data_IF_415401087029
#
_entry.id   IF_415401087029
#
_cell.length_a   1.000
_cell.length_b   1.000
_cell.length_c   1.000
_cell.angle_alpha   90.00
_cell.angle_beta   90.00
_cell.angle_gamma   90.00
#
_symmetry.space_group_name_H-M   'P 1'
#
loop_
_entity.id
_entity.type
_entity.pdbx_description
1 polymer ?
#
# COMPACT_ATOMS: atom_id res chain seq x y z
N UNK A 1 17.47 -9.28 1.54
CA UNK A 1 17.48 -8.36 2.45
C UNK A 1 16.66 -7.11 2.37
N UNK A 2 15.63 -6.62 2.51
CA UNK A 2 14.48 -5.54 2.22
C UNK A 2 15.22 -4.13 3.01
N UNK A 3 15.73 -3.40 1.49
CA UNK A 3 16.20 -2.01 1.58
C UNK A 3 15.51 -0.91 2.49
N UNK A 4 14.30 -0.97 1.80
CA UNK A 4 13.19 -0.23 3.39
C UNK A 4 12.64 -1.17 4.12
N UNK A 5 11.87 -0.34 4.94
CA UNK A 5 11.21 -0.67 6.34
C UNK A 5 9.84 -0.76 5.92
N UNK A 6 9.26 -1.98 5.96
CA UNK A 6 7.62 -1.99 6.25
C UNK A 6 7.03 -1.39 7.31
N UNK A 7 6.16 -0.24 6.92
CA UNK A 7 5.39 0.12 7.48
C UNK A 7 3.65 0.63 7.38
N UNK A 8 3.11 -0.76 8.00
CA UNK A 8 1.52 -0.82 7.49
C UNK A 8 0.52 0.29 8.74
N UNK A 9 -0.36 0.68 7.96
CA UNK A 9 -1.54 1.48 8.38
C UNK A 9 -2.33 0.24 9.59
N UNK A 10 -2.81 0.92 10.48
CA UNK A 10 -3.79 -0.05 11.33
C UNK A 10 -4.79 -0.28 10.17
N UNK A 11 -5.38 0.18 9.52
CA UNK A 11 -6.57 -0.29 8.24
C UNK A 11 -5.88 -1.73 7.36
N UNK A 12 -4.51 -0.92 6.77
CA UNK A 12 -4.00 -2.42 6.27
C UNK A 12 -3.82 -3.63 6.97
N UNK A 13 -3.31 -3.27 8.14
CA UNK A 13 -3.09 -4.70 9.10
C UNK A 13 -4.23 -5.53 9.07
N UNK A 14 -5.17 -4.56 9.49
CA UNK A 14 -7.03 -5.34 10.22
C UNK A 14 -7.17 -6.04 8.35
N UNK A 15 -7.17 -5.67 7.74
CA UNK A 15 -7.71 -6.36 6.34
C UNK A 15 -6.46 -7.43 5.60
N UNK A 16 -5.14 -7.05 6.50
CA UNK A 16 -4.21 -8.40 6.10
C UNK A 16 -4.86 -9.16 6.85
N UNK A 17 -4.67 -9.40 8.30
CA UNK A 17 -5.00 -10.44 8.96
C UNK A 17 -6.55 -11.30 8.33
N UNK A 18 -7.48 -10.19 7.66
CA UNK A 18 -8.55 -11.13 7.37
C UNK A 18 -8.46 -11.95 6.04
N UNK A 19 -7.60 -11.09 4.89
CA UNK A 19 -7.30 -11.78 3.95
C UNK A 19 -6.56 -13.78 4.32
N UNK A 20 -5.74 -13.37 4.86
CA UNK A 20 -4.76 -14.44 5.84
C UNK A 20 -5.98 -15.42 6.17
N UNK A 21 -6.78 -15.55 7.02
CA UNK A 21 -7.65 -15.96 7.66
C UNK A 21 -8.41 -16.79 6.30
N UNK A 22 -8.99 -15.73 5.28
CA UNK A 22 -10.02 -15.98 4.25
C UNK A 22 -9.56 -16.81 3.19
N UNK A 23 -7.98 -16.65 2.88
CA UNK A 23 -7.31 -16.57 1.56
C UNK A 23 -6.20 -17.03 1.63
N UNK A 24 -5.35 -17.90 2.83
CA UNK A 24 -4.38 -18.51 3.11
C UNK A 24 -3.42 -18.16 1.63
N UNK A 25 -3.73 -19.12 0.77
CA UNK A 25 -2.47 -18.25 -0.68
C UNK A 25 -2.65 -17.00 -1.19
N UNK A 26 -3.14 -16.20 -0.98
CA UNK A 26 -4.02 -14.84 -1.47
C UNK A 26 -2.54 -14.36 -0.63
N UNK A 27 -2.77 -14.17 0.81
CA UNK A 27 -2.11 -14.26 1.65
C UNK A 27 -0.53 -14.04 1.46
N UNK A 28 -0.26 -15.61 1.04
CA UNK A 28 0.91 -15.58 0.54
C UNK A 28 1.46 -14.96 -0.63
N UNK A 29 1.14 -14.75 -1.45
CA UNK A 29 0.79 -13.79 -3.11
C UNK A 29 1.17 -12.48 -2.39
N UNK A 30 0.15 -11.89 -1.71
CA UNK A 30 0.29 -10.44 -0.99
C UNK A 30 1.88 -10.27 -0.58
N UNK A 31 2.30 -10.69 0.47
CA UNK A 31 3.57 -11.05 1.23
C UNK A 31 5.19 -10.87 -0.13
N UNK A 32 4.66 -11.64 -0.72
CA UNK A 32 5.44 -11.85 -1.85
C UNK A 32 6.21 -10.40 -2.84
N UNK A 33 5.09 -9.71 -2.74
CA UNK A 33 4.66 -8.93 -3.70
C UNK A 33 5.27 -7.20 -2.35
N UNK A 34 4.75 -7.13 -1.34
CA UNK A 34 5.27 -6.75 -0.20
C UNK A 34 7.01 -6.89 0.18
N UNK A 35 7.65 -7.72 -0.18
CA UNK A 35 8.89 -8.18 -0.33
C UNK A 35 9.68 -7.56 -1.19
N UNK A 36 9.21 -7.71 -2.54
CA UNK A 36 9.59 -6.79 -3.62
C UNK A 36 9.34 -5.59 -3.82
N UNK A 37 8.29 -5.19 -3.12
CA UNK A 37 7.99 -3.56 -2.71
C UNK A 37 9.18 -2.59 -1.80
N UNK A 38 9.58 -3.51 -0.83
CA UNK A 38 10.24 -3.31 0.50
C UNK A 38 11.93 -3.12 -0.47
N UNK A 39 12.30 -4.15 -1.52
CA UNK A 39 13.32 -4.30 -2.20
C UNK A 39 13.34 -3.09 -3.35
N UNK A 40 12.24 -2.67 -3.99
CA UNK A 40 12.20 -1.53 -4.96
C UNK A 40 10.91 -0.89 -4.73
N UNK A 41 10.78 0.64 -4.04
CA UNK A 41 9.18 0.37 -4.36
C UNK A 41 8.92 1.38 -5.28
N UNK A 42 9.35 1.47 -6.50
CA UNK A 42 9.24 1.92 -7.53
C UNK A 42 8.92 1.00 -8.87
N UNK A 43 8.57 -0.21 -8.05
CA UNK A 43 7.62 -1.35 -8.88
C UNK A 43 5.91 -1.37 -8.95
N UNK A 44 5.82 0.16 -8.86
CA UNK A 44 4.34 0.21 -9.10
C UNK A 44 3.62 -0.24 -10.22
N UNK A 45 2.57 -0.27 -10.40
CA UNK A 45 1.55 -0.19 -11.75
C UNK A 45 0.83 0.57 -12.16
N UNK A 46 1.15 1.51 -11.34
CA UNK A 46 0.60 3.19 -11.39
C UNK A 46 0.25 4.13 -10.34
N UNK A 47 -0.28 5.31 -10.17
CA UNK A 47 -1.09 6.01 -9.47
C UNK A 47 -2.18 5.85 -8.82
N UNK A 48 -2.53 6.37 -7.99
CA UNK A 48 -4.36 6.31 -7.30
C UNK A 48 -5.17 7.67 -7.50
N UNK A 49 -5.94 8.27 -8.26
CA UNK A 49 -6.94 9.11 -8.13
C UNK A 49 -7.62 9.08 -7.24
N UNK A 50 -8.29 10.55 -6.95
CA UNK A 50 -9.69 10.45 -5.51
C UNK A 50 -8.53 10.30 -4.41
N UNK A 51 -8.82 9.66 -3.31
CA UNK A 51 -8.51 9.96 -1.99
C UNK A 51 -7.56 9.78 -2.08
N UNK A 52 -6.90 8.85 -2.64
CA UNK A 52 -5.55 8.25 -2.49
C UNK A 52 -4.75 8.81 -3.49
N UNK A 53 -5.56 9.87 -4.06
CA UNK A 53 -4.37 10.85 -5.08
C UNK A 53 -3.36 10.59 -4.96
N UNK A 54 -2.09 10.66 -5.99
CA UNK A 54 -0.68 10.36 -5.81
C UNK A 54 0.23 9.38 -5.27
N UNK A 55 -0.38 8.40 -4.47
CA UNK A 55 -0.33 7.42 -4.11
C UNK A 55 -0.10 6.22 -5.04
N UNK A 56 0.97 4.96 -4.92
CA UNK A 56 0.70 4.15 -5.74
C UNK A 56 -0.07 3.18 -5.72
N UNK A 57 -0.09 2.14 -6.64
CA UNK A 57 -1.09 1.18 -6.68
C UNK A 57 -0.05 -0.11 -7.25
N UNK A 58 -0.46 -1.10 -6.47
CA UNK A 58 0.57 -2.42 -6.80
C UNK A 58 -0.48 -3.67 -7.29
N UNK A 59 -0.24 -4.31 -8.20
CA UNK A 59 -1.75 -5.60 -8.43
C UNK A 59 -1.03 -6.68 -7.93
N UNK A 60 -1.65 -7.66 -7.26
CA UNK A 60 -1.18 -8.83 -6.49
C UNK A 60 -1.72 -10.01 -7.31
N UNK A 61 -0.99 -11.08 -8.15
CA UNK A 61 -1.39 -11.96 -8.58
C UNK A 61 -1.71 -11.57 -10.38
N UNK A 62 -3.20 -11.70 -10.68
CA UNK A 62 -3.92 -11.46 -12.18
C UNK A 62 -4.58 -10.24 -11.63
N UNK A 63 -4.37 -9.43 -10.82
CA UNK A 63 -5.62 -8.70 -10.63
C UNK A 63 -5.58 -8.75 -9.22
N UNK A 64 -6.02 -10.09 -8.64
CA UNK A 64 -6.60 -10.50 -7.62
C UNK A 64 -6.55 -9.55 -6.46
N UNK A 65 -5.88 -9.06 -6.41
CA UNK A 65 -5.56 -8.08 -5.22
C UNK A 65 -4.89 -6.55 -5.47
N UNK A 66 -5.54 -5.85 -4.75
CA UNK A 66 -4.43 -4.77 -5.09
C UNK A 66 -4.24 -3.82 -3.59
N UNK A 67 -3.09 -3.52 -3.30
CA UNK A 67 -2.00 -2.36 -2.51
C UNK A 67 -1.70 -1.10 -2.97
N UNK A 68 -2.16 -0.54 -2.07
CA UNK A 68 -2.04 1.09 -2.04
C UNK A 68 -0.81 1.37 -1.35
N UNK A 69 0.10 1.88 -1.54
CA UNK A 69 1.07 2.21 -0.78
C UNK A 69 1.97 3.61 -1.18
N UNK A 70 2.86 4.23 -0.40
CA UNK A 70 3.84 5.30 -0.67
C UNK A 70 5.08 5.07 0.18
N UNK A 71 6.11 5.77 -0.53
CA UNK A 71 7.43 5.45 0.29
C UNK A 71 7.49 7.29 0.85
N UNK A 72 8.12 7.07 1.73
CA UNK A 72 8.03 8.41 2.42
C UNK A 72 9.55 9.76 2.15
N UNK A 73 10.57 8.58 1.88
CA UNK A 73 11.75 9.28 0.83
C UNK A 73 11.30 10.41 -0.14
N UNK A 74 10.03 9.46 -1.35
CA UNK A 74 9.59 10.14 -2.41
C UNK A 74 9.17 11.44 -2.27
N UNK A 75 7.78 10.97 -1.10
CA UNK A 75 6.93 11.84 -0.06
C UNK A 75 7.77 13.20 -0.01
N UNK A 76 8.99 13.05 0.94
CA UNK A 76 9.29 14.43 1.34
C UNK A 76 10.20 14.92 0.21
N UNK A 77 10.48 14.24 -0.57
CA UNK A 77 10.74 14.89 -2.25
C UNK A 77 10.26 15.78 -2.90
N UNK A 78 9.04 15.32 -2.98
CA UNK A 78 8.41 15.60 -4.54
C UNK A 78 7.07 17.07 -3.57
N UNK A 79 6.66 16.61 -2.17
CA UNK A 79 5.61 17.35 -1.70
C UNK A 79 5.26 17.31 -0.28
N UNK A 80 5.02 18.06 0.65
CA UNK A 80 5.13 17.88 2.35
C UNK A 80 3.51 17.85 2.26
N UNK A 81 2.74 17.67 1.28
CA UNK A 81 1.11 17.79 1.50
C UNK A 81 0.93 16.54 1.81
N UNK A 82 1.58 15.48 0.89
CA UNK A 82 0.92 14.04 1.90
C UNK A 82 1.53 13.35 3.33
N UNK A 83 2.16 14.21 3.79
CA UNK A 83 2.80 13.91 5.06
C UNK A 83 1.54 14.15 5.63
N UNK A 84 0.36 14.75 5.37
CA UNK A 84 -0.63 15.48 6.22
C UNK A 84 -1.46 14.30 6.05
N UNK A 85 -1.71 13.53 4.83
CA UNK A 85 -2.82 12.32 4.54
C UNK A 85 -2.05 11.23 5.52
N UNK A 86 -0.66 10.79 5.66
CA UNK A 86 -0.01 9.43 6.21
C UNK A 86 -0.75 9.78 7.85
N UNK A 87 -0.35 10.89 8.43
CA UNK A 87 -0.08 10.73 9.62
C UNK A 87 1.02 10.56 10.43
N UNK A 88 1.97 9.83 9.72
CA UNK A 88 3.09 9.64 10.32
C UNK A 88 4.27 9.98 10.38
N UNK A 89 4.39 11.11 9.58
CA UNK A 89 5.68 11.92 9.18
C UNK A 89 6.93 12.22 10.15
N UNK A 90 6.20 12.13 11.22
CA UNK A 90 7.78 12.64 12.04
C UNK A 90 7.92 11.67 12.67
N UNK A 91 7.88 10.48 13.14
CA UNK A 91 8.18 9.18 13.61
C UNK A 91 8.57 8.06 12.77
N UNK A 92 8.18 8.05 11.39
CA UNK A 92 8.98 7.78 10.30
C UNK A 92 10.27 7.55 9.74
N UNK A 93 11.01 6.79 9.22
CA UNK A 93 12.23 7.26 8.68
C UNK A 93 11.93 7.35 7.54
N UNK A 94 13.05 8.04 6.37
CA UNK A 94 12.92 8.61 4.85
C UNK A 94 13.13 7.08 4.34
N UNK A 95 13.36 6.02 4.60
CA UNK A 95 13.28 4.37 3.85
C UNK A 95 12.06 3.60 4.33
N UNK A 96 11.44 3.93 5.07
CA UNK A 96 9.77 3.74 5.49
C UNK A 96 8.98 3.50 3.69
N UNK A 97 8.21 2.61 3.36
CA UNK A 97 7.43 2.02 2.53
C UNK A 97 6.19 1.76 3.58
N UNK A 98 5.10 2.97 3.28
CA UNK A 98 4.07 2.79 3.86
C UNK A 98 2.35 2.41 3.42
N UNK A 99 1.98 1.34 3.56
CA UNK A 99 0.92 0.48 3.33
C UNK A 99 -0.39 1.20 3.56
N UNK A 100 -1.39 1.60 2.39
CA UNK A 100 -2.91 2.36 3.28
C UNK A 100 -3.58 1.07 3.61
N UNK A 101 -3.52 0.32 2.24
CA UNK A 101 -4.90 -0.40 1.52
C UNK A 101 -4.56 -1.53 1.28
N UNK A 102 -4.92 -2.53 1.45
CA UNK A 102 -5.27 -3.88 0.38
C UNK A 102 -6.56 -3.98 0.25
N UNK A 103 -7.03 -5.04 -1.03
CA UNK A 103 -8.27 -5.22 -0.90
C UNK A 103 -8.57 -6.06 -2.35
N UNK A 104 -9.34 -7.09 -2.36
CA UNK A 104 -9.95 -8.00 -3.35
C UNK A 104 -10.05 -7.00 -5.00
N UNK A 105 -10.15 -7.87 -5.28
CA UNK A 105 -10.88 -6.89 -6.63
C UNK A 105 -12.83 -6.91 -6.67
N UNK A 106 -12.94 -7.79 -6.17
CA UNK A 106 -14.37 -7.75 -6.40
C UNK A 106 -14.75 -6.50 -5.12
N UNK A 107 -14.32 -6.16 -4.20
CA UNK A 107 -14.46 -4.39 -3.56
C UNK A 107 -14.47 -3.42 -4.04
N UNK A 108 -13.99 -3.23 -5.51
CA UNK A 108 -13.61 -2.19 -5.96
C UNK A 108 -14.78 -1.58 -5.61
N UNK A 109 -16.19 -1.82 -6.75
CA UNK A 109 -17.15 -1.46 -6.27
C UNK A 109 -17.88 -0.06 -5.29
N UNK A 110 -17.62 -1.16 -4.11
CA UNK A 110 -17.30 -0.65 -2.67
C UNK A 110 -16.61 0.72 -2.08
N UNK A 111 -15.56 0.37 -3.38
CA UNK A 111 -14.63 1.31 -2.39
C UNK A 111 -15.02 2.65 -3.43
N UNK A 112 -15.39 2.71 -4.68
CA UNK A 112 -16.16 4.25 -5.69
C UNK A 112 -17.02 4.45 -5.21
N UNK A 113 -18.39 3.71 -4.46
CA UNK A 113 -19.68 4.06 -3.83
C UNK A 113 -19.06 5.06 -2.47
N UNK A 114 -17.99 4.52 -1.80
CA UNK A 114 -17.18 5.15 -0.48
C UNK A 114 -16.81 6.74 -0.81
N UNK A 115 -16.55 6.72 -2.17
CA UNK A 115 -15.68 7.93 -2.53
C UNK A 115 -14.27 7.76 -3.11
N UNK A 116 -14.27 6.81 -2.88
CA UNK A 116 -12.27 5.86 -3.35
C UNK A 116 -12.12 6.06 -4.72
#
# INVERSE_FOLDING_TARGET
>A
MSVYTYYPTKNFTVRLKKIKRRDPPGHSRIHGVIERLLDNPDLADGRMTGTHHGRFKKYVGRHEYRLIYYYCELCRKHNKWLEKKCGHCEVVEDNSVIFFEVYHKSDLKKLKDSGF
#
